data_IF_542619552537
#
_entry.id   IF_542619552537
#
_cell.length_a   1.000
_cell.length_b   1.000
_cell.length_c   1.000
_cell.angle_alpha   90.00
_cell.angle_beta   90.00
_cell.angle_gamma   90.00
#
_symmetry.space_group_name_H-M   'P 1'
#
loop_
_entity.id
_entity.type
_entity.pdbx_description
1 polymer ?
#
# COMPACT_ATOMS: atom_id res chain seq x y z
N UNK A 1 -15.63 -6.43 47.44
CA UNK A 1 -15.72 -7.02 46.29
C UNK A 1 -15.60 -6.20 45.31
N UNK A 2 -14.70 -5.39 44.80
CA UNK A 2 -14.13 -4.33 43.84
C UNK A 2 -14.31 -4.55 42.58
N UNK A 3 -15.48 -4.61 42.01
CA UNK A 3 -15.06 -4.97 40.54
C UNK A 3 -14.75 -3.87 39.87
N UNK A 4 -13.22 -4.67 39.49
CA UNK A 4 -12.90 -3.64 38.37
C UNK A 4 -12.84 -3.65 37.07
N UNK A 5 -13.59 -2.56 36.33
CA UNK A 5 -14.06 -2.13 35.02
C UNK A 5 -13.53 -2.12 34.79
N UNK A 6 -12.71 -2.88 33.66
CA UNK A 6 -11.61 -2.60 32.95
C UNK A 6 -11.95 -1.92 31.09
N UNK A 7 -12.90 -0.84 31.33
CA UNK A 7 -12.63 -0.13 29.87
C UNK A 7 -11.65 -1.22 28.93
N UNK A 8 -12.45 -1.29 28.26
CA UNK A 8 -11.02 -1.80 27.15
C UNK A 8 -10.75 0.11 26.13
N UNK A 9 -9.62 0.55 26.35
CA UNK A 9 -9.22 1.70 25.61
C UNK A 9 -9.94 1.42 24.20
N UNK A 10 -11.12 2.38 24.05
CA UNK A 10 -11.09 2.51 22.28
C UNK A 10 -10.33 3.04 21.46
N UNK A 11 -9.14 2.34 20.54
CA UNK A 11 -8.88 3.54 19.65
C UNK A 11 -9.58 4.74 19.25
N UNK A 12 -8.70 5.55 19.48
CA UNK A 12 -9.45 6.94 19.25
C UNK A 12 -8.87 6.73 17.05
N UNK A 13 -9.80 6.87 16.40
CA UNK A 13 -10.14 7.53 15.27
C UNK A 13 -9.25 6.20 14.51
N UNK A 14 -9.86 6.09 13.13
CA UNK A 14 -8.86 4.73 12.75
C UNK A 14 -7.69 5.67 12.08
N UNK A 15 -6.50 5.56 12.94
CA UNK A 15 -5.55 6.26 12.25
C UNK A 15 -4.75 6.34 11.26
N UNK A 16 -5.05 7.17 10.15
CA UNK A 16 -4.74 7.41 9.19
C UNK A 16 -3.03 6.89 8.49
N UNK A 17 -2.33 7.67 9.73
CA UNK A 17 -1.35 7.67 9.73
C UNK A 17 -0.27 7.23 10.41
N UNK A 18 -0.86 6.35 10.85
CA UNK A 18 0.16 5.23 12.08
C UNK A 18 1.21 4.35 11.39
N UNK A 19 2.37 4.87 11.16
CA UNK A 19 3.65 4.75 10.38
C UNK A 19 4.51 3.91 10.90
N UNK A 20 4.21 4.14 12.50
CA UNK A 20 4.85 3.10 13.36
C UNK A 20 4.03 2.15 13.43
N UNK A 21 3.19 1.81 13.37
CA UNK A 21 2.60 0.16 13.85
C UNK A 21 3.01 -0.20 12.17
N UNK A 22 2.50 0.55 11.49
CA UNK A 22 2.94 0.80 10.02
C UNK A 22 4.73 -0.36 9.43
N UNK A 23 5.46 0.36 10.07
CA UNK A 23 6.60 0.01 10.36
C UNK A 23 6.68 -1.17 11.03
N UNK A 24 6.45 -1.51 11.68
CA UNK A 24 6.78 -2.32 12.85
C UNK A 24 5.83 -4.11 12.01
N UNK A 25 4.59 -3.49 11.98
CA UNK A 25 4.15 -4.64 10.61
C UNK A 25 4.98 -5.14 9.28
N UNK A 26 5.72 -3.95 8.61
CA UNK A 26 6.57 -4.40 7.62
C UNK A 26 7.54 -5.18 8.13
N UNK A 27 8.21 -5.14 9.27
CA UNK A 27 9.34 -6.22 9.28
C UNK A 27 8.85 -7.22 10.00
N UNK A 28 7.49 -8.45 9.80
CA UNK A 28 7.44 -9.33 10.03
C UNK A 28 6.52 -9.69 9.10
N UNK A 29 6.44 -9.29 7.59
CA UNK A 29 5.93 -9.27 5.80
C UNK A 29 6.44 -10.52 5.45
N UNK A 30 6.17 -11.14 5.05
CA UNK A 30 6.93 -12.09 4.13
C UNK A 30 5.98 -12.78 3.00
N UNK A 31 6.48 -14.05 2.69
CA UNK A 31 5.41 -14.44 0.94
C UNK A 31 4.34 -14.97 1.37
N UNK A 32 4.08 -15.12 2.44
CA UNK A 32 2.72 -15.68 2.96
C UNK A 32 2.03 -14.64 3.47
N UNK A 33 2.03 -13.27 3.83
CA UNK A 33 1.30 -12.53 4.71
C UNK A 33 0.44 -11.62 3.42
N UNK A 34 0.42 -11.83 2.58
CA UNK A 34 -0.36 -11.34 1.38
C UNK A 34 -1.57 -13.00 0.59
N UNK A 35 -2.29 -12.84 0.40
CA UNK A 35 -3.82 -11.60 0.35
C UNK A 35 -4.94 -11.97 1.69
N UNK A 36 -3.98 -13.30 2.31
CA UNK A 36 -4.83 -13.77 3.68
C UNK A 36 -5.08 -12.68 5.02
N UNK A 37 -3.66 -12.19 5.25
CA UNK A 37 -3.46 -11.12 6.81
C UNK A 37 -3.41 -9.80 6.21
N UNK A 38 -2.71 -9.38 5.20
CA UNK A 38 -2.48 -8.17 4.95
C UNK A 38 -2.81 -8.22 3.34
N UNK A 39 -2.93 -6.81 2.89
CA UNK A 39 -2.97 -6.43 1.40
C UNK A 39 -2.80 -4.83 1.40
N UNK A 40 -1.52 -4.44 0.67
CA UNK A 40 -1.18 -3.24 0.72
C UNK A 40 -1.34 -2.25 -0.58
N UNK A 41 -1.73 -3.47 -1.97
CA UNK A 41 -1.58 -2.96 -3.33
C UNK A 41 -3.06 -3.26 -3.22
N UNK A 42 -4.36 -2.91 -4.12
CA UNK A 42 -5.51 -2.80 -4.41
C UNK A 42 -6.12 -1.38 -4.88
N UNK A 43 -6.60 -1.71 -6.04
CA UNK A 43 -7.75 -0.68 -6.61
C UNK A 43 -8.94 -0.59 -6.59
N UNK A 44 -9.83 0.39 -6.46
CA UNK A 44 -11.27 0.68 -6.83
C UNK A 44 -11.96 1.41 -7.57
N UNK A 45 -13.18 1.42 -8.14
CA UNK A 45 -13.44 2.77 -8.75
C UNK A 45 -13.48 3.61 -9.09
N UNK A 46 -12.60 4.38 -7.47
CA UNK A 46 -12.22 5.42 -7.43
C UNK A 46 -10.50 5.86 -8.36
N UNK A 47 -10.17 4.72 -8.63
CA UNK A 47 -9.37 4.84 -9.95
C UNK A 47 -9.65 4.22 -11.10
N UNK A 48 -9.11 2.73 -11.08
CA UNK A 48 -9.01 1.61 -12.17
C UNK A 48 -9.85 0.45 -12.00
N UNK A 49 -9.71 0.41 -10.22
CA UNK A 49 -10.51 -1.27 -9.96
C UNK A 49 -12.04 -1.40 -10.31
N UNK A 50 -12.64 -2.42 -10.13
CA UNK A 50 -13.50 -2.76 -10.39
C UNK A 50 -14.88 -2.90 -9.37
N UNK A 51 -14.12 -3.27 -7.90
CA UNK A 51 -14.99 -2.97 -7.15
C UNK A 51 -14.92 -1.67 -6.46
N UNK A 52 -16.32 -0.95 -5.91
CA UNK A 52 -16.70 -0.01 -5.55
C UNK A 52 -15.48 -0.65 -3.62
N UNK A 53 -15.38 0.95 -2.98
CA UNK A 53 -14.84 1.04 -2.16
C UNK A 53 -15.18 -0.21 -1.04
N UNK A 54 -16.30 0.32 -0.75
CA UNK A 54 -17.78 -0.23 0.09
C UNK A 54 -17.61 -2.14 0.16
N UNK A 55 -17.16 -2.50 -1.35
CA UNK A 55 -17.43 -3.86 -1.64
C UNK A 55 -15.80 -4.66 -1.69
N UNK A 56 -15.14 -3.65 -1.58
CA UNK A 56 -13.49 -3.73 -1.23
C UNK A 56 -13.53 -4.33 -0.01
N UNK A 57 -13.70 -3.34 0.61
CA UNK A 57 -13.80 -3.06 2.71
C UNK A 57 -14.48 -4.67 3.22
N UNK A 58 -15.83 -4.44 2.46
CA UNK A 58 -16.50 -5.89 2.92
C UNK A 58 -15.93 -7.17 2.55
N UNK A 59 -15.36 -7.21 1.63
CA UNK A 59 -14.34 -8.51 1.09
C UNK A 59 -13.27 -8.65 1.99
N UNK A 60 -12.61 -7.42 2.78
CA UNK A 60 -11.28 -7.66 3.40
C UNK A 60 -12.00 -7.92 4.92
N UNK A 61 -13.30 -7.88 5.07
CA UNK A 61 -13.35 -8.29 7.05
C UNK A 61 -13.70 -9.55 6.40
N UNK A 62 -14.43 -10.13 5.03
CA UNK A 62 -14.79 -11.53 5.22
C UNK A 62 -13.34 -12.25 5.00
N UNK A 63 -12.14 -11.70 4.44
CA UNK A 63 -10.90 -12.50 4.13
C UNK A 63 -10.42 -12.67 6.30
N UNK A 64 -10.49 -11.73 6.47
CA UNK A 64 -9.74 -11.54 8.29
C UNK A 64 -8.53 -10.58 7.97
N UNK A 65 -8.73 -9.74 7.12
CA UNK A 65 -7.64 -9.03 6.94
C UNK A 65 -7.17 -7.94 8.72
N UNK A 66 -5.91 -8.19 8.60
CA UNK A 66 -5.12 -8.12 9.74
C UNK A 66 -5.19 -6.03 9.44
N UNK A 67 -4.57 -6.11 8.04
CA UNK A 67 -4.33 -4.54 7.54
C UNK A 67 -4.13 -4.14 6.27
N UNK A 68 -4.29 -2.90 5.84
CA UNK A 68 -4.48 -3.02 4.26
C UNK A 68 -4.31 -1.69 4.25
N UNK A 69 -4.32 -1.26 2.89
CA UNK A 69 -4.10 0.05 2.20
C UNK A 69 -5.35 -0.39 0.70
N UNK A 70 -5.72 0.96 0.44
CA UNK A 70 -6.30 1.09 -0.41
C UNK A 70 -5.59 2.03 -1.64
N UNK A 71 -5.02 1.66 -2.38
CA UNK A 71 -3.58 2.63 -3.27
C UNK A 71 -3.83 2.91 -4.93
N UNK A 72 -5.59 3.44 -4.93
CA UNK A 72 -5.96 4.01 -6.12
C UNK A 72 -4.89 4.95 -6.72
N UNK A 73 -5.28 4.92 -7.90
CA UNK A 73 -4.22 5.76 -8.80
C UNK A 73 -4.51 7.35 -8.50
N UNK A 74 -3.10 8.05 -7.76
CA UNK A 74 -3.96 10.08 -7.88
C UNK A 74 -4.71 9.92 -6.93
N UNK A 75 -5.26 9.43 -6.01
CA UNK A 75 -6.67 9.90 -5.33
C UNK A 75 -6.39 8.42 -3.80
N UNK A 76 -7.16 9.28 -2.93
CA UNK A 76 -7.28 8.87 -1.45
C UNK A 76 -9.04 8.70 -1.50
N UNK A 77 -9.97 8.51 -2.77
CA UNK A 77 -11.63 8.62 -1.88
C UNK A 77 -11.84 7.18 -2.02
N UNK A 78 -11.36 6.32 -2.46
CA UNK A 78 -11.13 4.80 -2.05
C UNK A 78 -11.36 4.56 -0.25
N UNK A 79 -9.75 5.32 -0.27
CA UNK A 79 -9.64 4.79 1.27
C UNK A 79 -10.59 5.94 2.12
N UNK A 80 -11.40 6.71 1.89
CA UNK A 80 -12.28 7.59 2.53
C UNK A 80 -13.51 6.45 2.87
N UNK A 81 -13.92 6.13 1.97
CA UNK A 81 -15.27 5.56 1.63
C UNK A 81 -14.82 4.46 2.41
N UNK A 82 -14.00 3.69 2.31
CA UNK A 82 -13.97 2.37 3.43
C UNK A 82 -14.09 2.97 4.80
N UNK A 83 -13.07 3.82 5.02
CA UNK A 83 -12.95 4.43 6.04
C UNK A 83 -14.21 4.58 7.11
N UNK A 84 -15.12 5.70 5.88
CA UNK A 84 -16.88 5.84 6.37
C UNK A 84 -17.59 4.80 6.51
N UNK A 85 -17.14 3.31 5.76
CA UNK A 85 -18.09 2.40 6.00
C UNK A 85 -17.88 1.69 7.42
N UNK A 86 -16.45 1.21 7.27
CA UNK A 86 -15.92 0.95 8.34
C UNK A 86 -16.56 1.22 9.67
N UNK A 87 -16.64 2.71 9.71
CA UNK A 87 -16.96 3.27 10.78
C UNK A 87 -18.81 3.51 11.41
N UNK A 88 -19.36 2.83 9.78
CA UNK A 88 -20.89 2.35 9.77
C UNK A 88 -21.05 1.24 10.41
N UNK A 89 -20.15 0.55 10.37
CA UNK A 89 -20.63 -1.38 10.06
C UNK A 89 -19.83 -1.43 11.36
N UNK A 90 -19.26 -0.92 12.12
CA UNK A 90 -18.24 -1.61 13.49
C UNK A 90 -18.69 -2.37 14.24
N UNK A 91 -19.75 -1.89 14.58
CA UNK A 91 -20.60 -2.82 15.37
C UNK A 91 -20.91 -4.16 15.31
N UNK A 92 -21.14 -4.33 13.70
CA UNK A 92 -21.47 -5.72 13.17
C UNK A 92 -20.01 -6.51 12.46
N UNK A 93 -19.21 -6.36 12.94
CA UNK A 93 -17.69 -6.80 12.30
C UNK A 93 -16.94 -7.25 13.01
N UNK A 94 -17.18 -8.70 13.19
CA UNK A 94 -15.85 -9.68 13.94
C UNK A 94 -14.87 -9.24 13.79
N UNK A 95 -13.97 -8.69 12.91
CA UNK A 95 -12.65 -8.52 12.57
C UNK A 95 -12.41 -6.75 11.37
N UNK A 96 -12.16 -5.99 12.19
CA UNK A 96 -12.09 -5.05 12.06
C UNK A 96 -10.02 -4.46 11.31
N UNK A 97 -10.06 -4.89 9.96
CA UNK A 97 -8.94 -4.42 9.39
C UNK A 97 -8.22 -2.84 9.62
N UNK A 98 -6.58 -3.05 10.29
CA UNK A 98 -6.55 -1.51 10.47
C UNK A 98 -6.54 -1.04 8.85
N UNK A 99 -7.20 0.06 8.74
CA UNK A 99 -6.59 0.62 7.33
C UNK A 99 -6.47 1.57 7.41
N UNK A 100 -5.09 2.24 6.60
CA UNK A 100 -3.93 3.12 6.66
C UNK A 100 -4.05 4.05 5.20
N UNK A 101 -4.22 4.87 5.19
CA UNK A 101 -4.17 5.99 3.61
C UNK A 101 -3.31 5.21 2.71
N UNK A 102 -3.57 5.00 1.74
CA UNK A 102 -2.75 4.62 0.08
C UNK A 102 -3.04 5.37 -1.07
N UNK A 103 -2.17 5.41 -1.58
CA UNK A 103 -2.01 5.87 -2.98
C UNK A 103 -0.98 5.80 -4.12
N UNK A 104 -1.56 5.29 -5.14
CA UNK A 104 -0.14 4.75 -6.11
C UNK A 104 -0.11 6.21 -7.12
N UNK A 105 1.22 6.35 -7.27
CA UNK A 105 1.46 8.12 -7.81
C UNK A 105 2.47 7.30 -9.02
N UNK A 106 1.64 7.64 -9.96
CA UNK A 106 2.98 7.21 -11.28
C UNK A 106 4.14 8.33 -11.19
N UNK A 107 5.53 7.98 -11.74
CA UNK A 107 6.24 8.47 -11.06
C UNK A 107 7.26 8.32 -12.02
N UNK A 108 8.60 8.64 -12.39
CA UNK A 108 9.67 8.55 -13.35
C UNK A 108 10.87 7.90 -11.96
N UNK A 109 12.09 7.33 -12.97
CA UNK A 109 12.91 6.63 -11.84
C UNK A 109 14.40 6.52 -13.51
N UNK A 110 14.90 6.76 -13.59
CA UNK A 110 16.12 6.33 -14.39
C UNK A 110 15.61 6.17 -15.78
N UNK A 111 15.10 7.31 -16.32
CA UNK A 111 14.19 7.55 -17.35
C UNK A 111 13.33 6.49 -17.74
N UNK A 112 12.56 5.80 -16.83
CA UNK A 112 11.52 4.84 -17.12
C UNK A 112 10.73 5.50 -16.17
N UNK A 113 9.03 5.05 -16.50
CA UNK A 113 7.79 5.46 -15.62
C UNK A 113 7.85 4.05 -14.63
N UNK A 114 7.82 4.72 -12.98
CA UNK A 114 7.63 3.67 -12.40
C UNK A 114 6.47 4.19 -11.34
N UNK A 115 5.63 2.96 -10.90
CA UNK A 115 4.86 3.58 -9.66
C UNK A 115 5.29 3.94 -8.42
N UNK A 116 5.42 4.57 -7.59
CA UNK A 116 5.55 4.81 -6.23
C UNK A 116 4.45 4.95 -5.38
N UNK A 117 4.08 3.91 -4.65
CA UNK A 117 2.96 4.02 -3.44
C UNK A 117 3.55 4.51 -1.99
N UNK A 118 2.42 5.57 -1.83
CA UNK A 118 2.50 6.41 -0.73
C UNK A 118 1.49 5.18 0.24
N UNK A 119 2.01 5.48 1.43
CA UNK A 119 1.42 4.91 3.10
C UNK A 119 1.44 6.09 4.33
N UNK A 120 0.20 5.50 4.97
CA UNK A 120 0.43 6.81 6.17
C UNK A 120 0.28 7.71 6.45
N UNK A 121 -0.10 8.55 5.09
CA UNK A 121 0.45 9.95 5.61
C UNK A 121 -1.05 10.76 5.65
N UNK A 122 -1.03 12.18 5.82
CA UNK A 122 -2.05 12.75 6.10
C UNK A 122 -2.29 13.41 4.94
N UNK A 123 -3.63 12.69 4.30
CA UNK A 123 -4.15 13.21 2.97
C UNK A 123 -4.44 14.35 2.40
N UNK A 124 -4.79 15.55 3.84
CA UNK A 124 -4.52 16.98 3.83
C UNK A 124 -3.41 17.91 3.41
N UNK A 125 -2.38 16.73 3.26
CA UNK A 125 -1.29 17.39 4.05
C UNK A 125 -0.94 18.25 2.36
N UNK A 126 -0.48 19.70 2.50
CA UNK A 126 0.01 20.55 1.26
C UNK A 126 0.73 19.92 0.34
N UNK A 127 1.65 19.02 0.91
CA UNK A 127 3.22 18.15 0.14
C UNK A 127 2.24 17.54 -0.81
N UNK A 128 1.70 16.51 -0.48
CA UNK A 128 0.92 15.06 -1.05
C UNK A 128 -0.53 15.69 -1.84
N UNK A 129 -0.95 16.99 -1.62
CA UNK A 129 -2.48 17.49 -2.94
C UNK A 129 -2.13 17.52 -4.21
N UNK A 130 -1.07 17.96 -4.62
CA UNK A 130 -0.70 17.46 -6.07
C UNK A 130 -0.75 16.85 -6.63
N UNK A 131 -0.66 15.42 -6.13
CA UNK A 131 -0.43 13.93 -6.35
C UNK A 131 -1.46 13.53 -6.16
N UNK A 132 -2.91 14.14 -5.54
CA UNK A 132 -4.10 13.49 -4.98
C UNK A 132 -5.12 14.03 -6.26
N UNK A 133 -5.00 14.60 -7.41
CA UNK A 133 -5.67 14.88 -8.24
C UNK A 133 -6.43 14.29 -9.19
N UNK A 134 -6.61 12.55 -9.53
CA UNK A 134 -6.65 12.24 -10.37
C UNK A 134 -5.30 12.27 -11.61
N UNK A 135 -4.91 13.06 -11.54
CA UNK A 135 -3.76 13.07 -12.58
C UNK A 135 -2.21 12.56 -12.72
N UNK A 136 -2.00 12.23 -13.35
CA UNK A 136 -0.36 12.10 -13.36
C UNK A 136 0.70 12.99 -13.35
N UNK A 137 1.29 13.21 -12.40
CA UNK A 137 2.46 14.34 -12.43
C UNK A 137 3.45 14.56 -13.68
N UNK A 138 4.17 15.53 -14.34
CA UNK A 138 5.04 15.63 -15.32
C UNK A 138 6.24 16.48 -14.92
N UNK A 139 7.19 15.84 -15.42
CA UNK A 139 8.73 16.80 -15.73
C UNK A 139 9.26 16.79 -14.26
N UNK A 140 9.18 18.35 -13.20
CA UNK A 140 10.13 17.80 -12.56
C UNK A 140 9.14 17.19 -11.06
N UNK A 141 7.99 17.03 -11.38
CA UNK A 141 7.08 16.67 -10.05
C UNK A 141 6.82 15.09 -10.42
N UNK A 142 6.82 14.63 -11.67
CA UNK A 142 7.20 13.27 -11.88
C UNK A 142 8.35 12.56 -10.88
N UNK A 143 9.36 13.09 -11.01
CA UNK A 143 10.68 12.52 -10.52
C UNK A 143 10.50 12.21 -9.38
N UNK A 144 10.66 10.91 -9.11
CA UNK A 144 10.48 9.80 -7.95
C UNK A 144 10.95 10.44 -6.72
N UNK A 145 12.17 10.51 -6.63
CA UNK A 145 12.81 11.75 -5.35
C UNK A 145 11.97 13.43 -5.11
N UNK A 146 11.10 13.29 -6.06
CA UNK A 146 10.25 14.73 -5.45
C UNK A 146 8.88 14.23 -4.88
N UNK A 147 8.38 12.67 -5.53
CA UNK A 147 7.15 11.95 -5.27
C UNK A 147 7.29 11.51 -3.63
N UNK A 148 8.45 10.92 -3.24
CA UNK A 148 9.00 10.36 -2.42
C UNK A 148 9.40 11.28 -1.13
N UNK A 149 10.03 12.48 -1.22
CA UNK A 149 9.41 13.80 -0.16
C UNK A 149 8.54 14.51 -0.05
N UNK A 150 7.44 14.27 -1.05
CA UNK A 150 6.36 14.90 -0.96
C UNK A 150 5.54 13.59 0.01
N UNK A 151 5.36 12.53 -0.17
CA UNK A 151 4.47 11.46 0.89
C UNK A 151 5.71 11.70 2.33
N UNK A 152 6.92 11.66 2.08
CA UNK A 152 7.09 11.59 3.51
C UNK A 152 7.65 13.10 4.23
N UNK A 153 7.00 14.04 3.63
CA UNK A 153 6.30 15.45 4.10
C UNK A 153 5.42 15.66 4.62
N UNK A 154 3.99 14.35 4.00
CA UNK A 154 2.72 14.63 4.72
C UNK A 154 2.62 13.27 5.75
N UNK A 155 4.43 13.02 6.20
CA UNK A 155 4.08 12.07 7.34
C UNK A 155 4.10 10.61 6.98
N UNK A 156 4.11 10.09 5.90
CA UNK A 156 4.14 8.68 4.98
C UNK A 156 5.44 8.36 4.68
N UNK A 157 4.93 6.70 4.26
CA UNK A 157 6.41 6.00 3.69
C UNK A 157 5.73 5.67 2.60
N UNK A 158 7.35 5.63 1.71
CA UNK A 158 7.18 6.04 -0.08
C UNK A 158 7.86 4.52 -0.35
N UNK A 159 7.37 3.52 -1.01
CA UNK A 159 7.74 2.77 -1.63
C UNK A 159 7.50 2.13 -2.86
N UNK A 160 8.53 1.18 -4.01
CA UNK A 160 8.66 0.97 -5.29
C UNK A 160 7.80 -0.22 -5.82
N UNK A 161 6.57 0.61 -6.30
CA UNK A 161 5.57 -1.20 -6.90
C UNK A 161 6.31 -1.75 -7.62
N UNK A 162 5.63 -3.07 -7.63
CA UNK A 162 6.30 -4.39 -8.53
C UNK A 162 7.60 -3.87 -9.35
N UNK A 163 8.72 -3.58 -8.93
CA UNK A 163 9.49 -3.06 -9.31
C UNK A 163 10.45 -4.08 -10.45
N UNK A 164 10.05 -5.35 -10.66
CA UNK A 164 10.20 -6.49 -11.75
C UNK A 164 9.61 -6.32 -12.78
N UNK A 165 8.31 -5.18 -12.94
CA UNK A 165 7.20 -5.09 -14.22
C UNK A 165 8.00 -4.21 -15.46
N UNK A 166 8.40 -2.83 -14.96
CA UNK A 166 9.22 -2.52 -16.21
C UNK A 166 10.12 -2.23 -17.21
N UNK A 167 10.40 -1.54 -18.06
CA UNK A 167 11.28 -1.72 -18.80
C UNK A 167 12.52 -1.72 -18.39
N UNK A 168 12.93 -1.29 -17.37
CA UNK A 168 14.54 -1.44 -16.44
C UNK A 168 14.90 -2.06 -15.88
N UNK A 169 15.81 -3.15 -15.33
CA UNK A 169 16.03 -4.03 -14.53
C UNK A 169 15.56 -3.86 -13.05
N UNK A 170 14.66 -4.50 -12.48
CA UNK A 170 14.71 -4.17 -10.73
C UNK A 170 16.05 -4.25 -10.31
N UNK A 171 17.42 -4.89 -10.86
CA UNK A 171 19.03 -4.96 -10.55
C UNK A 171 19.46 -3.36 -10.20
N UNK A 172 18.79 -2.36 -11.08
CA UNK A 172 18.77 -1.31 -11.83
C UNK A 172 17.96 -0.15 -10.91
N UNK A 173 17.15 -0.56 -10.58
CA UNK A 173 15.81 0.54 -9.88
C UNK A 173 15.77 0.45 -8.64
N UNK A 174 16.20 -1.04 -8.44
CA UNK A 174 16.33 -0.78 -6.29
C UNK A 174 17.13 0.28 -5.82
N UNK A 175 18.69 0.15 -6.52
CA UNK A 175 19.50 0.79 -5.52
C UNK A 175 19.30 2.11 -6.11
N UNK A 176 18.87 2.39 -7.12
CA UNK A 176 18.40 4.35 -7.74
C UNK A 176 16.77 4.24 -6.73
N UNK A 177 16.27 3.66 -6.54
CA UNK A 177 15.09 3.68 -5.67
C UNK A 177 15.85 4.30 -3.97
N UNK A 178 16.48 3.52 -3.54
CA UNK A 178 17.18 3.66 -2.88
C UNK A 178 18.26 5.00 -2.59
N UNK A 179 18.91 5.26 -3.46
CA UNK A 179 18.94 6.89 -3.81
C UNK A 179 18.13 7.80 -3.98
N UNK A 180 17.46 7.33 -3.89
CA UNK A 180 16.28 8.42 -4.15
C UNK A 180 15.47 8.72 -3.01
N UNK A 181 16.05 8.08 -1.60
CA UNK A 181 15.48 8.07 -0.66
C UNK A 181 14.21 7.35 0.11
N UNK A 182 13.86 6.17 -0.84
CA UNK A 182 12.61 5.60 -0.77
C UNK A 182 12.56 4.86 0.48
N UNK A 183 11.29 4.44 1.09
CA UNK A 183 11.97 3.58 2.58
C UNK A 183 11.06 2.24 2.26
N UNK A 184 10.28 1.48 1.22
CA UNK A 184 10.69 0.06 0.66
C UNK A 184 10.52 -0.30 -0.50
N UNK A 185 10.41 -1.76 -0.47
CA UNK A 185 9.94 -1.92 -2.28
C UNK A 185 9.27 -3.48 -2.06
N UNK A 186 8.09 -2.91 -2.98
CA UNK A 186 6.85 -4.55 -2.85
C UNK A 186 7.89 -5.52 -3.91
N UNK A 187 8.14 -6.51 -2.40
CA UNK A 187 8.77 -7.24 -2.72
C UNK A 187 7.93 -8.61 -2.90
N UNK A 188 6.93 -9.23 -2.16
CA UNK A 188 6.22 -10.02 -2.94
C UNK A 188 4.46 -9.58 -3.55
N UNK A 189 4.77 -10.26 -4.72
CA UNK A 189 4.17 -9.62 -5.80
C UNK A 189 4.40 -10.54 -6.95
N UNK A 190 2.99 -11.05 -7.69
CA UNK A 190 2.87 -11.98 -8.19
C UNK A 190 3.11 -11.33 -9.73
N UNK A 191 4.06 -11.22 -10.11
CA UNK A 191 4.19 -11.32 -11.86
C UNK A 191 3.81 -12.00 -12.65
N UNK A 192 4.00 -13.04 -12.85
CA UNK A 192 2.70 -13.97 -13.51
C UNK A 192 1.70 -14.07 -13.08
N UNK A 193 0.72 -13.26 -12.51
CA UNK A 193 -0.55 -13.51 -11.94
C UNK A 193 -0.80 -14.88 -12.00
N UNK A 194 -0.34 -15.67 -11.38
CA UNK A 194 -0.38 -16.69 -10.08
C UNK A 194 -1.86 -16.93 -9.31
N UNK A 195 -2.82 -18.21 -9.97
CA UNK A 195 -3.42 -18.70 -8.76
C UNK A 195 -3.45 -19.85 -8.71
N UNK A 196 -3.61 -20.08 -7.25
CA UNK A 196 -3.63 -18.88 -6.58
C UNK A 196 -2.60 -17.77 -6.24
N UNK A 197 -3.00 -16.65 -6.09
CA UNK A 197 -2.03 -15.76 -5.41
C UNK A 197 -1.04 -16.18 -4.96
N UNK A 198 0.54 -15.88 -5.08
CA UNK A 198 1.21 -16.02 -4.53
C UNK A 198 2.58 -15.05 -5.54
N UNK A 199 3.86 -14.66 -4.36
CA UNK A 199 4.90 -13.82 -4.75
C UNK A 199 4.92 -15.07 -6.31
N UNK A 200 6.11 -14.57 -7.20
CA UNK A 200 6.51 -15.38 -8.42
C UNK A 200 7.70 -15.74 -7.68
N UNK A 201 7.90 -17.02 -7.49
CA UNK A 201 9.22 -17.84 -7.14
C UNK A 201 10.45 -17.64 -7.86
N UNK A 202 10.30 -17.74 -9.03
CA UNK A 202 11.41 -17.16 -10.13
C UNK A 202 12.57 -15.76 -9.99
N UNK A 203 11.36 -14.76 -9.40
CA UNK A 203 11.59 -13.35 -9.11
C UNK A 203 11.90 -12.60 -7.78
N UNK A 204 10.93 -12.73 -6.92
CA UNK A 204 11.13 -12.45 -5.64
C UNK A 204 12.33 -12.88 -4.82
N UNK A 205 12.82 -14.12 -4.80
CA UNK A 205 14.20 -14.14 -4.49
C UNK A 205 14.76 -13.48 -4.30
N UNK A 206 16.06 -12.63 -6.03
CA UNK A 206 16.54 -12.07 -6.57
C UNK A 206 16.33 -10.66 -5.69
N UNK A 207 14.92 -10.42 -6.01
CA UNK A 207 14.18 -8.80 -5.26
C UNK A 207 14.42 -9.37 -4.01
N UNK A 208 13.97 -9.77 -3.35
CA UNK A 208 14.26 -9.70 -1.79
C UNK A 208 15.76 -9.76 -1.22
N UNK A 209 16.70 -10.65 -1.76
CA UNK A 209 17.81 -10.31 -1.44
C UNK A 209 18.12 -9.23 -1.80
N UNK A 210 18.21 -8.02 -2.83
CA UNK A 210 18.93 -6.87 -3.18
C UNK A 210 18.48 -5.70 -2.15
N UNK A 211 16.99 -6.35 -2.03
CA UNK A 211 16.06 -5.21 -1.01
C UNK A 211 16.48 -5.46 0.34
N UNK A 212 17.04 -6.60 0.60
CA UNK A 212 17.90 -6.90 2.13
C UNK A 212 19.34 -5.75 2.05
N UNK A 213 19.81 -6.28 1.12
CA UNK A 213 21.19 -5.82 0.73
C UNK A 213 21.32 -4.48 1.00
N UNK A 214 20.34 -3.88 0.32
CA UNK A 214 20.35 -1.94 0.37
C UNK A 214 19.33 -1.76 2.08
N UNK A 215 18.89 -2.43 2.93
CA UNK A 215 18.67 -1.92 4.10
C UNK A 215 17.31 -0.94 4.00
N UNK A 216 16.36 -1.82 2.74
CA UNK A 216 15.15 -1.00 2.71
C UNK A 216 13.59 -2.08 3.25
N UNK A 217 12.70 -1.67 3.52
CA UNK A 217 11.39 -2.29 3.81
C UNK A 217 11.13 -3.38 2.86
N UNK A 218 10.39 -4.39 3.24
CA UNK A 218 9.77 -5.55 2.72
C UNK A 218 7.93 -5.06 2.54
N UNK A 219 7.33 -4.74 1.33
CA UNK A 219 6.08 -4.79 1.49
C UNK A 219 5.36 -6.28 0.58
N UNK A 220 3.81 -6.29 0.66
CA UNK A 220 3.53 -7.24 -0.63
C UNK A 220 1.53 -6.72 -1.13
N UNK A 221 1.58 -6.93 -2.10
CA UNK A 221 0.52 -6.40 -2.20
C UNK A 221 0.01 -7.37 -3.95
N UNK A 222 -1.39 -7.73 -3.83
CA UNK A 222 -2.11 -8.35 -5.10
C UNK A 222 -2.03 -7.15 -6.06
N UNK A 223 -1.72 -6.09 -6.18
CA UNK A 223 -2.18 -5.10 -7.45
C UNK A 223 -3.88 -5.82 -8.15
N UNK A 224 -4.55 -5.70 -7.46
CA UNK A 224 -5.54 -6.39 -7.83
C UNK A 224 -7.09 -5.04 -8.46
N UNK A 225 -7.13 -5.38 -9.92
CA UNK A 225 -8.17 -4.42 -10.20
C UNK A 225 -9.47 -5.36 -10.12
N UNK A 226 -9.60 -6.39 -9.78
CA UNK A 226 -10.69 -7.14 -9.70
C UNK A 226 -11.66 -7.16 -9.11
N UNK A 227 -12.65 -8.10 -9.36
CA UNK A 227 -13.89 -8.52 -8.14
C UNK A 227 -13.22 -9.48 -7.26
N UNK A 228 -12.45 -9.62 -6.91
CA UNK A 228 -11.60 -10.75 -5.68
C UNK A 228 -10.17 -9.72 -5.65
N UNK A 229 -9.81 -9.39 -4.15
CA UNK A 229 -8.76 -9.16 -3.39
C UNK A 229 -7.64 -10.72 -3.15
N UNK A 230 -7.90 -11.74 -3.61
CA UNK A 230 -6.99 -12.55 -3.27
C UNK A 230 -6.31 -13.04 -5.12
N UNK A 231 -6.47 -12.08 -5.78
CA UNK A 231 -6.20 -12.19 -7.24
C UNK A 231 -5.46 -11.14 -7.81
N UNK A 232 -4.26 -11.12 -8.30
CA UNK A 232 -3.80 -10.09 -9.51
C UNK A 232 -4.88 -10.56 -10.43
N UNK A 233 -5.49 -9.45 -11.43
CA UNK A 233 -5.80 -9.50 -12.65
C UNK A 233 -5.80 -8.44 -13.51
#
# INVERSE_FOLDING_TARGET
MVLISGAVQCPSELSAQDVKTLSQVWQTIDAQSCPYQYNFHMHTRCSDGQLTPEALIEQATMIGLQGMAITDHHSVRGYERAAKWLTQHRSDLDIIPHLWTGVEITSTLEDVAVHILGYGFDPNHAAIAPYLNSKSPHGRAARAKVVVRAIQQAGGLAVLAHPARYRKSYLELIPAAAAAGIDGIETYYAYRKEKPWQPTPQTTPGVKALVDQVGLLHTCGTDTHGLNLRLRV
#
